data_IF_832655519953
#
_entry.id   IF_832655519953
#
_cell.length_a   1.000
_cell.length_b   1.000
_cell.length_c   1.000
_cell.angle_alpha   90.00
_cell.angle_beta   90.00
_cell.angle_gamma   90.00
#
_symmetry.space_group_name_H-M   'P 1'
#
loop_
_entity.id
_entity.type
_entity.pdbx_description
1 polymer ?
#
# COMPACT_ATOMS: atom_id res chain seq x y z
N UNK A 1 -9.56 -6.67 -38.20
CA UNK A 1 -10.22 -5.50 -37.61
C UNK A 1 -11.84 -5.74 -36.78
N UNK A 2 -11.81 -5.22 -35.36
CA UNK A 2 -10.95 -3.99 -34.75
C UNK A 2 -10.46 -4.62 -33.41
N UNK A 3 -9.83 -4.18 -32.94
CA UNK A 3 -8.32 -4.53 -32.21
C UNK A 3 -9.60 -3.47 -30.69
N UNK A 4 -9.84 -4.37 -29.72
CA UNK A 4 -10.72 -4.06 -28.21
C UNK A 4 -9.72 -2.57 -27.68
N UNK A 5 -10.59 -1.42 -27.49
CA UNK A 5 -9.93 -1.17 -26.60
C UNK A 5 -10.12 -1.16 -25.24
N UNK A 6 -8.70 -1.24 -24.44
CA UNK A 6 -8.68 -1.42 -23.39
C UNK A 6 -7.81 -2.68 -22.54
N UNK A 7 -8.86 -4.04 -23.67
CA UNK A 7 -8.18 -5.04 -23.43
C UNK A 7 -8.47 -6.10 -22.00
N UNK A 8 -8.94 -5.56 -21.66
CA UNK A 8 -9.38 -6.26 -20.20
C UNK A 8 -10.10 -7.82 -20.78
N UNK A 9 -10.15 -8.36 -19.30
CA UNK A 9 -11.12 -9.56 -19.13
C UNK A 9 -11.53 -9.85 -17.45
N UNK A 10 -13.04 -10.42 -17.45
CA UNK A 10 -13.26 -10.96 -16.54
C UNK A 10 -11.94 -11.62 -15.09
N UNK A 11 -12.03 -11.02 -14.44
CA UNK A 11 -11.37 -11.44 -13.16
C UNK A 11 -9.87 -10.27 -13.16
N UNK A 12 -9.72 -9.69 -14.61
CA UNK A 12 -8.52 -8.88 -14.11
C UNK A 12 -8.28 -8.14 -13.38
N UNK A 13 -7.32 -7.65 -12.59
CA UNK A 13 -7.01 -6.98 -11.19
C UNK A 13 -6.95 -5.59 -12.00
N UNK A 14 -7.31 -4.92 -12.11
CA UNK A 14 -7.32 -2.80 -12.50
C UNK A 14 -7.27 -2.03 -11.51
N UNK A 15 -6.13 -1.18 -11.63
CA UNK A 15 -6.41 -0.05 -10.54
C UNK A 15 -7.23 1.47 -11.48
N UNK A 16 -7.38 2.57 -10.52
CA UNK A 16 -7.75 3.84 -11.04
C UNK A 16 -6.81 4.36 -11.74
N UNK A 17 -6.58 5.13 -12.78
CA UNK A 17 -5.61 5.94 -13.42
C UNK A 17 -5.52 7.67 -12.39
N UNK A 18 -4.62 7.98 -12.06
CA UNK A 18 -4.19 9.46 -11.66
C UNK A 18 -5.57 9.98 -11.53
N UNK A 19 -6.07 10.80 -13.12
CA UNK A 19 -7.02 11.67 -13.52
C UNK A 19 -8.68 10.85 -12.99
N UNK A 20 -8.90 9.72 -12.43
CA UNK A 20 -9.50 9.18 -12.04
C UNK A 20 -10.33 9.88 -10.83
N UNK A 21 -10.88 10.52 -10.43
CA UNK A 21 -10.90 11.30 -9.45
C UNK A 21 -12.87 10.72 -8.72
N UNK A 22 -13.46 10.04 -8.97
CA UNK A 22 -14.45 8.78 -8.57
C UNK A 22 -13.84 7.33 -8.12
N UNK A 23 -12.76 7.22 -8.60
CA UNK A 23 -12.70 5.96 -7.59
C UNK A 23 -11.14 6.26 -6.65
N UNK A 24 -11.21 5.87 -5.44
CA UNK A 24 -10.01 5.90 -5.00
C UNK A 24 -8.82 4.96 -5.39
N UNK A 25 -7.61 6.23 -5.62
CA UNK A 25 -6.39 6.06 -5.87
C UNK A 25 -5.81 4.85 -4.88
N UNK A 26 -5.11 3.90 -5.51
CA UNK A 26 -4.41 2.87 -5.15
C UNK A 26 -5.26 1.33 -4.67
N UNK A 27 -6.04 1.23 -5.33
CA UNK A 27 -7.19 0.58 -4.83
C UNK A 27 -7.42 -0.53 -5.77
N UNK A 28 -6.85 -1.62 -5.51
CA UNK A 28 -6.94 -2.90 -6.61
C UNK A 28 -8.56 -3.48 -6.77
N UNK A 29 -9.10 -3.48 -8.13
CA UNK A 29 -10.29 -3.68 -8.17
C UNK A 29 -10.32 -4.65 -8.92
N UNK A 30 -11.20 -5.37 -9.23
CA UNK A 30 -11.90 -7.05 -9.95
C UNK A 30 -12.85 -6.83 -11.13
N UNK A 31 -12.14 -6.65 -12.20
CA UNK A 31 -13.19 -6.52 -13.42
C UNK A 31 -14.27 -7.95 -13.24
N UNK A 32 -15.81 -7.53 -13.01
CA UNK A 32 -16.93 -8.83 -12.66
C UNK A 32 -17.59 -8.92 -13.94
N UNK A 33 -17.78 -7.87 -14.94
CA UNK A 33 -18.59 -7.92 -15.94
C UNK A 33 -17.89 -7.23 -17.26
N UNK A 34 -17.93 -7.48 -18.10
CA UNK A 34 -17.80 -6.34 -19.66
C UNK A 34 -18.50 -6.95 -20.31
N UNK A 35 -19.03 -5.60 -20.74
CA UNK A 35 -20.86 -5.25 -21.61
C UNK A 35 -20.49 -4.34 -22.71
N UNK A 36 -19.74 -4.91 -23.55
CA UNK A 36 -19.27 -3.98 -24.48
C UNK A 36 -18.14 -3.15 -24.73
N UNK A 37 -17.62 -2.19 -25.51
CA UNK A 37 -16.46 -1.33 -25.67
C UNK A 37 -16.12 -0.60 -25.00
N UNK A 38 -16.98 0.02 -24.04
CA UNK A 38 -16.88 1.02 -23.69
C UNK A 38 -17.14 1.28 -21.97
N UNK A 39 -17.58 0.31 -21.65
CA UNK A 39 -17.90 0.18 -19.94
C UNK A 39 -17.89 -1.38 -19.77
N UNK A 40 -17.12 -1.48 -18.20
CA UNK A 40 -16.16 -2.68 -17.52
C UNK A 40 -17.36 -2.04 -16.30
N UNK A 41 -17.77 -3.23 -15.30
CA UNK A 41 -18.05 -3.53 -14.05
C UNK A 41 -16.98 -4.08 -13.21
N UNK A 42 -16.79 -2.79 -12.20
CA UNK A 42 -15.53 -3.57 -11.10
C UNK A 42 -16.18 -3.47 -9.86
N UNK A 43 -15.63 -4.25 -9.04
CA UNK A 43 -15.69 -4.94 -7.75
C UNK A 43 -14.44 -4.38 -6.81
N UNK A 44 -14.94 -3.35 -6.06
CA UNK A 44 -13.97 -2.98 -5.00
C UNK A 44 -13.83 -3.66 -3.92
N UNK A 45 -12.67 -3.98 -2.92
CA UNK A 45 -12.48 -4.66 -1.61
C UNK A 45 -13.46 -4.80 -0.92
N UNK A 46 -14.19 -3.50 -0.83
CA UNK A 46 -15.43 -3.04 0.27
C UNK A 46 -16.84 -4.15 -0.39
N UNK A 47 -16.79 -4.68 -1.57
CA UNK A 47 -17.81 -5.23 -2.17
C UNK A 47 -18.63 -4.53 -2.88
N UNK A 48 -18.36 -3.10 -2.94
CA UNK A 48 -18.92 -2.14 -3.78
C UNK A 48 -18.91 -2.63 -5.40
N UNK A 49 -19.64 -2.22 -6.58
CA UNK A 49 -19.80 -2.74 -7.48
C UNK A 49 -20.06 -1.12 -8.56
N UNK A 50 -19.01 -0.88 -9.39
CA UNK A 50 -19.68 0.30 -9.94
C UNK A 50 -19.39 0.03 -11.26
N UNK A 51 -19.84 0.79 -12.48
CA UNK A 51 -19.83 0.90 -13.99
C UNK A 51 -18.58 2.02 -14.12
N UNK A 52 -17.58 1.54 -15.02
CA UNK A 52 -16.62 2.32 -14.85
C UNK A 52 -16.01 2.16 -16.75
N UNK A 53 -15.41 3.47 -17.12
CA UNK A 53 -15.13 3.49 -18.35
C UNK A 53 -14.03 2.79 -18.17
N UNK A 54 -13.10 1.75 -19.28
CA UNK A 54 -12.20 1.42 -19.45
C UNK A 54 -10.80 1.74 -19.56
N UNK A 55 -10.60 3.03 -20.12
CA UNK A 55 -9.76 4.18 -20.45
C UNK A 55 -8.83 5.06 -19.08
N UNK A 56 -10.32 4.91 -18.43
CA UNK A 56 -9.67 5.43 -16.98
C UNK A 56 -9.15 4.59 -16.02
N UNK A 57 -9.17 3.53 -16.26
CA UNK A 57 -7.70 2.26 -15.52
C UNK A 57 -6.76 1.84 -16.16
N UNK A 58 -5.80 1.22 -15.54
CA UNK A 58 -4.76 0.50 -16.03
C UNK A 58 -4.52 -1.04 -15.32
N UNK A 59 -4.30 -1.84 -15.97
CA UNK A 59 -4.34 -3.13 -15.48
C UNK A 59 -3.49 -3.00 -14.35
N UNK A 60 -3.79 -3.54 -12.92
CA UNK A 60 -2.96 -3.58 -11.73
C UNK A 60 -1.91 -4.30 -11.96
N UNK A 61 -0.75 -4.30 -11.84
CA UNK A 61 0.74 -4.65 -11.93
C UNK A 61 0.47 -6.28 -11.20
N UNK A 62 0.77 -7.24 -11.75
CA UNK A 62 0.14 -8.77 -11.51
C UNK A 62 0.87 -9.20 -10.04
N UNK A 63 1.49 -8.62 -9.54
CA UNK A 63 1.82 -8.42 -7.71
C UNK A 63 2.06 -7.13 -7.24
N UNK A 64 0.78 -7.30 -6.11
CA UNK A 64 0.55 -5.96 -5.30
C UNK A 64 -0.18 -6.40 -4.32
N UNK A 65 0.21 -7.65 -3.55
CA UNK A 65 -0.74 -7.96 -2.27
C UNK A 65 -0.42 -6.94 -1.40
N UNK A 66 -1.49 -6.60 -0.60
CA UNK A 66 -1.17 -5.44 0.21
C UNK A 66 0.53 -5.57 1.00
N UNK A 67 1.16 -4.16 1.21
CA UNK A 67 2.48 -4.61 1.37
C UNK A 67 2.79 -5.52 2.28
N UNK A 68 3.66 -6.49 1.82
CA UNK A 68 3.96 -7.28 3.05
C UNK A 68 4.59 -6.53 4.09
N UNK A 69 4.10 -6.82 5.75
CA UNK A 69 4.81 -5.25 6.59
C UNK A 69 5.68 -5.86 6.17
N UNK A 70 6.88 -4.57 5.94
CA UNK A 70 8.17 -4.07 5.81
C UNK A 70 8.65 -4.74 6.93
N UNK A 71 10.61 -4.81 7.00
CA UNK A 71 10.62 -5.28 8.15
C UNK A 71 10.82 -4.63 8.72
N UNK A 72 11.14 -2.98 8.65
CA UNK A 72 11.14 -1.86 9.17
C UNK A 72 9.88 -1.74 10.31
N UNK A 73 9.00 -2.50 9.57
CA UNK A 73 7.29 -1.65 10.58
C UNK A 73 7.62 -3.14 11.35
N UNK A 74 7.92 -4.48 11.66
CA UNK A 74 7.74 -5.36 11.87
C UNK A 74 8.75 -5.23 13.28
N UNK A 75 10.04 -4.90 12.84
CA UNK A 75 11.16 -4.38 13.95
C UNK A 75 10.14 -3.09 14.48
N UNK A 76 9.73 -1.94 14.13
CA UNK A 76 8.88 -1.21 14.75
C UNK A 76 7.95 -1.70 15.78
N UNK A 77 7.30 -2.70 15.28
CA UNK A 77 6.16 -3.38 16.13
C UNK A 77 6.84 -3.88 17.51
N UNK A 78 7.98 -5.07 17.29
CA UNK A 78 8.98 -4.92 18.24
C UNK A 78 9.67 -4.31 19.10
N UNK A 79 9.56 -3.54 19.07
CA UNK A 79 10.87 -1.83 19.36
C UNK A 79 9.51 -1.96 20.52
N UNK A 80 8.23 -1.30 19.98
CA UNK A 80 7.00 -1.11 21.15
C UNK A 80 6.79 -1.78 22.04
N UNK A 81 6.74 -3.07 21.67
CA UNK A 81 7.20 -4.44 22.80
C UNK A 81 7.54 -4.48 23.40
N UNK A 82 9.00 -3.81 23.75
CA UNK A 82 10.25 -3.98 23.92
C UNK A 82 10.97 -5.09 23.62
N UNK A 83 10.71 -6.08 22.57
CA UNK A 83 11.17 -7.18 21.85
C UNK A 83 12.37 -7.37 21.29
N UNK A 84 12.81 -6.29 20.53
CA UNK A 84 14.04 -5.88 19.62
C UNK A 84 15.12 -6.70 20.50
N UNK A 85 15.85 -7.01 19.99
CA UNK A 85 17.35 -7.33 20.65
C UNK A 85 18.64 -7.44 19.51
N UNK A 86 20.15 -7.17 20.49
CA UNK A 86 21.06 -7.12 19.37
C UNK A 86 21.24 -5.62 18.89
N UNK A 87 21.53 -6.01 17.65
CA UNK A 87 21.92 -4.71 16.64
C UNK A 87 20.34 -3.45 17.26
N UNK A 88 19.41 -4.39 16.60
CA UNK A 88 17.98 -3.46 16.49
C UNK A 88 17.71 -2.50 17.60
N UNK A 89 17.73 -2.92 18.81
CA UNK A 89 17.96 -1.96 20.09
C UNK A 89 18.29 -0.30 20.03
N UNK A 90 19.51 -0.42 19.76
CA UNK A 90 20.50 0.54 20.12
C UNK A 90 20.11 1.33 18.59
N UNK A 91 19.79 0.63 17.45
CA UNK A 91 19.03 1.52 16.13
C UNK A 91 18.45 2.09 16.05
N UNK A 92 17.40 1.65 17.17
CA UNK A 92 15.85 2.55 17.11
C UNK A 92 16.29 3.32 18.22
N UNK A 93 17.07 3.17 19.33
CA UNK A 93 17.46 4.33 20.44
C UNK A 93 17.91 5.80 19.47
N UNK A 94 19.17 5.23 18.43
CA UNK A 94 19.59 6.05 17.58
C UNK A 94 18.51 6.52 16.37
N UNK A 95 17.51 6.27 16.33
CA UNK A 95 16.25 6.68 15.12
C UNK A 95 15.26 7.54 15.68
N UNK A 96 14.91 7.37 17.01
CA UNK A 96 14.07 8.15 18.15
C UNK A 96 14.50 9.27 18.91
N UNK A 97 15.97 9.58 18.71
CA UNK A 97 16.28 10.35 19.60
C UNK A 97 17.54 11.06 18.36
N UNK A 98 17.23 10.71 17.20
CA UNK A 98 18.05 11.42 15.96
C UNK A 98 16.95 12.71 15.54
N UNK A 99 17.69 14.02 15.23
CA UNK A 99 17.29 15.22 14.49
C UNK A 99 17.38 15.25 13.09
N UNK A 100 16.16 15.84 12.50
CA UNK A 100 16.23 15.65 11.31
C UNK A 100 17.14 15.40 10.34
N UNK A 101 18.27 15.96 10.60
CA UNK A 101 19.78 15.74 9.46
C UNK A 101 20.15 14.72 10.10
N UNK A 102 20.42 13.71 10.99
CA UNK A 102 20.74 12.45 11.47
C UNK A 102 19.88 11.63 10.82
N UNK A 103 18.46 11.79 11.00
CA UNK A 103 17.06 10.59 10.59
C UNK A 103 17.26 10.43 8.71
N UNK A 104 17.29 11.43 8.41
CA UNK A 104 17.89 11.03 6.99
C UNK A 104 19.34 10.45 6.41
N UNK A 105 20.29 10.71 7.31
CA UNK A 105 21.58 10.26 7.11
C UNK A 105 21.37 8.58 6.89
N UNK A 106 20.69 8.34 8.70
CA UNK A 106 20.36 7.09 8.84
C UNK A 106 19.17 6.42 7.32
N UNK A 107 18.17 7.24 6.77
CA UNK A 107 17.52 6.91 6.02
C UNK A 107 18.14 6.13 4.64
N UNK A 108 19.43 6.60 4.83
CA UNK A 108 20.33 6.07 3.44
C UNK A 108 20.72 4.43 3.88
N UNK A 109 20.88 4.39 4.80
CA UNK A 109 21.31 2.80 5.86
C UNK A 109 20.19 1.86 5.83
N UNK A 110 19.34 2.86 6.56
CA UNK A 110 18.17 1.88 7.03
C UNK A 110 17.09 2.64 6.45
N UNK A 111 16.39 2.49 5.33
CA UNK A 111 15.43 3.61 4.49
C UNK A 111 13.77 2.99 4.69
N UNK A 112 13.86 1.31 5.44
CA UNK A 112 12.02 0.87 5.82
C UNK A 112 12.16 1.32 7.27
N UNK A 113 13.02 1.09 8.02
CA UNK A 113 13.04 1.34 9.26
C UNK A 113 12.58 2.93 9.66
N UNK A 114 13.36 3.84 8.77
CA UNK A 114 13.44 5.19 9.34
C UNK A 114 11.72 5.67 8.62
N UNK A 115 11.31 5.05 7.66
CA UNK A 115 10.10 5.57 7.17
C UNK A 115 8.94 5.22 8.02
N UNK A 116 9.10 3.78 8.42
CA UNK A 116 8.05 3.19 9.75
C UNK A 116 8.21 4.33 11.20
N UNK A 117 9.33 4.60 11.06
CA UNK A 117 9.32 5.65 12.55
C UNK A 117 8.70 6.92 12.09
N UNK A 118 9.04 7.60 10.82
CA UNK A 118 8.36 9.11 10.34
C UNK A 118 6.93 9.03 10.46
N UNK A 119 6.42 7.88 9.58
CA UNK A 119 4.97 7.30 9.58
C UNK A 119 4.63 7.38 11.35
N UNK A 120 5.30 6.67 11.58
CA UNK A 120 4.80 6.40 13.52
C UNK A 120 4.45 7.48 14.39
N UNK A 121 5.24 8.59 13.57
CA UNK A 121 5.62 10.21 14.25
C UNK A 121 4.79 10.93 14.28
N UNK A 122 4.61 10.83 12.58
CA UNK A 122 3.73 11.97 12.01
C UNK A 122 2.20 11.65 11.50
N UNK A 123 1.86 10.55 11.42
CA UNK A 123 0.57 10.16 10.76
C UNK A 123 -0.45 9.44 11.91
N UNK A 124 -1.69 10.01 12.34
CA UNK A 124 -2.44 9.55 13.17
C UNK A 124 -2.94 8.36 12.88
N UNK A 125 -2.79 7.60 13.67
CA UNK A 125 -3.76 6.07 13.74
C UNK A 125 -2.40 5.59 13.23
N UNK A 126 -1.38 5.61 12.69
CA UNK A 126 -0.63 4.55 11.91
C UNK A 126 -0.47 3.14 12.59
N UNK A 127 -0.01 3.48 13.94
CA UNK A 127 0.42 2.32 14.67
C UNK A 127 -0.81 1.92 14.99
N UNK A 128 -2.19 2.02 15.22
CA UNK A 128 -3.29 1.30 15.66
C UNK A 128 -3.70 0.44 14.36
N UNK A 129 -3.41 0.59 12.89
CA UNK A 129 -3.74 0.25 11.80
C UNK A 129 -2.46 -0.72 11.15
N UNK A 130 -1.26 -0.62 11.74
CA UNK A 130 -0.06 -1.93 11.75
C UNK A 130 -0.11 -3.05 13.06
N UNK A 131 -0.62 -2.28 13.70
CA UNK A 131 -1.04 -3.46 14.97
C UNK A 131 -1.93 -4.27 14.29
N UNK A 132 -2.92 -3.82 13.99
CA UNK A 132 -4.19 -4.62 13.78
C UNK A 132 -3.81 -5.26 12.63
N UNK A 133 -3.20 -5.02 11.49
CA UNK A 133 -2.33 -5.69 10.57
C UNK A 133 -1.69 -6.84 11.33
N UNK A 134 -1.01 -6.94 11.45
CA UNK A 134 0.27 -7.61 12.43
C UNK A 134 -0.52 -8.99 13.34
N UNK A 135 -1.63 -8.18 14.22
CA UNK A 135 -2.12 -9.10 15.47
C UNK A 135 -3.39 -10.07 14.66
N UNK A 136 -3.64 -9.50 13.33
CA UNK A 136 -4.62 -10.05 12.37
C UNK A 136 -3.80 -11.13 11.07
N UNK A 137 -2.67 -11.19 10.78
CA UNK A 137 -1.72 -12.34 10.15
C UNK A 137 -1.89 -13.65 10.97
#
# INVERSE_FOLDING_TARGET
MPTIDGGFRTGDKVTPEDFNTSAPQGVVCTVVVEDGRHTMKVEFPDGRQEWVHPYRWKRAPVVAAPPAITEGERSLYRWQYRQTSGFEAPLWQCISTADSANLDALAKGFPEHVTAYRRYASEGGYWNNLRNLIEGE
#
